data_IF_742501320373
#
_entry.id   IF_742501320373
#
_cell.length_a   1.000
_cell.length_b   1.000
_cell.length_c   1.000
_cell.angle_alpha   90.00
_cell.angle_beta   90.00
_cell.angle_gamma   90.00
#
_symmetry.space_group_name_H-M   'P 1'
#
loop_
_entity.id
_entity.type
_entity.pdbx_description
1 polymer ?
#
# COMPACT_ATOMS: atom_id res chain seq x y z
N UNK A 1 12.31 2.26 6.56
CA UNK A 1 11.27 2.94 6.01
C UNK A 1 11.13 4.16 5.17
N UNK A 2 11.50 3.83 4.08
CA UNK A 2 11.83 5.38 3.13
C UNK A 2 10.00 6.02 2.46
N UNK A 3 10.49 7.35 2.94
CA UNK A 3 9.24 8.25 2.77
C UNK A 3 9.40 9.06 1.60
N UNK A 4 8.56 9.59 0.60
CA UNK A 4 9.13 10.24 -0.65
C UNK A 4 7.89 11.11 -1.16
N UNK A 5 7.90 12.16 -1.34
CA UNK A 5 6.79 13.39 -1.64
C UNK A 5 7.00 13.42 -3.07
N UNK A 6 5.56 13.33 -3.61
CA UNK A 6 6.01 14.20 -5.32
C UNK A 6 4.63 14.78 -5.90
N UNK A 7 4.99 15.96 -5.39
CA UNK A 7 3.63 17.20 -5.28
C UNK A 7 2.75 16.58 -4.46
N UNK A 8 1.41 15.96 -4.97
CA UNK A 8 0.54 15.95 -3.71
C UNK A 8 0.68 14.19 -3.39
N UNK A 9 1.07 13.98 -3.78
CA UNK A 9 1.32 11.95 -3.90
C UNK A 9 2.46 12.09 -3.13
N UNK A 10 2.25 10.75 -2.37
CA UNK A 10 3.29 10.30 -1.15
C UNK A 10 3.34 8.73 -1.39
N UNK A 11 4.84 8.61 -1.29
CA UNK A 11 4.87 6.53 -1.93
C UNK A 11 6.14 6.56 -0.45
N UNK A 12 5.57 5.25 0.46
CA UNK A 12 6.09 4.75 1.49
C UNK A 12 6.98 3.44 0.98
N UNK A 13 7.78 3.16 1.43
CA UNK A 13 8.61 1.63 0.88
C UNK A 13 9.50 1.08 1.76
N UNK A 14 10.57 0.28 1.63
CA UNK A 14 11.33 0.10 2.68
C UNK A 14 10.57 -0.75 3.47
N UNK A 15 9.73 -1.12 3.48
CA UNK A 15 9.11 -1.55 4.60
C UNK A 15 8.69 -3.17 4.58
N UNK A 16 9.35 -3.57 5.84
CA UNK A 16 9.87 -5.14 5.95
C UNK A 16 9.01 -5.88 6.54
N UNK A 17 8.24 -5.30 7.40
CA UNK A 17 7.72 -6.21 8.51
C UNK A 17 6.11 -4.85 8.85
N UNK A 18 5.09 -5.08 9.02
CA UNK A 18 3.94 -4.62 9.86
C UNK A 18 3.75 -5.27 10.88
N UNK A 19 4.04 -5.16 12.34
CA UNK A 19 3.36 -6.03 13.16
C UNK A 19 2.87 -4.98 14.30
N UNK A 20 2.87 -5.69 15.81
CA UNK A 20 2.33 -5.06 16.86
C UNK A 20 3.47 -4.74 17.19
N UNK A 21 4.50 -4.54 17.06
CA UNK A 21 6.17 -3.32 17.33
C UNK A 21 5.99 -2.44 16.67
N UNK A 22 5.79 -2.00 15.07
CA UNK A 22 6.32 -1.25 14.43
C UNK A 22 5.40 -0.47 13.97
N UNK A 23 3.91 -0.96 14.01
CA UNK A 23 2.19 -0.52 13.61
C UNK A 23 1.91 0.60 13.86
N UNK A 24 1.93 1.16 15.01
CA UNK A 24 1.96 2.29 15.33
C UNK A 24 2.47 3.48 15.04
N UNK A 25 4.19 3.30 15.04
CA UNK A 25 5.32 4.25 14.85
C UNK A 25 4.95 4.15 12.94
N UNK A 26 5.21 3.10 12.45
CA UNK A 26 4.56 3.52 10.80
C UNK A 26 3.03 4.31 10.39
N UNK A 27 2.23 3.53 11.40
CA UNK A 27 0.91 4.75 11.15
C UNK A 27 1.06 6.19 11.26
N UNK A 28 1.78 6.25 12.48
CA UNK A 28 2.21 8.01 12.95
C UNK A 28 3.08 8.40 11.75
N UNK A 29 4.41 7.69 11.12
CA UNK A 29 5.13 8.70 10.51
C UNK A 29 4.32 9.11 9.07
N UNK A 30 3.60 8.04 9.13
CA UNK A 30 2.92 8.11 7.18
C UNK A 30 2.23 9.02 7.48
N UNK A 31 1.01 9.26 8.32
CA UNK A 31 0.19 10.12 8.94
C UNK A 31 0.86 11.42 8.91
N UNK A 32 2.26 11.72 10.08
CA UNK A 32 2.67 12.98 9.53
C UNK A 32 3.00 13.57 7.83
N UNK A 33 3.76 12.49 7.45
CA UNK A 33 3.81 12.88 6.35
C UNK A 33 2.98 13.15 5.21
N UNK A 34 1.89 12.97 5.10
CA UNK A 34 1.15 13.16 4.47
C UNK A 34 0.53 14.61 4.12
N UNK A 35 0.62 14.80 2.91
CA UNK A 35 0.58 16.77 2.44
C UNK A 35 -0.99 17.09 3.04
N UNK A 36 -1.25 18.16 2.71
CA UNK A 36 -2.79 19.12 2.84
C UNK A 36 -3.82 18.26 2.20
N UNK A 37 -4.02 18.08 1.24
CA UNK A 37 -4.42 17.68 0.04
C UNK A 37 -4.02 16.03 -0.49
N UNK A 38 -3.78 15.24 0.16
CA UNK A 38 -3.47 14.00 -0.60
C UNK A 38 -4.28 13.73 -1.86
N UNK A 39 -3.59 13.22 -3.30
CA UNK A 39 -4.16 12.94 -4.41
C UNK A 39 -4.26 11.24 -4.26
N UNK A 40 -2.93 10.32 -4.03
CA UNK A 40 -2.85 9.46 -3.80
C UNK A 40 -1.31 9.22 -3.05
N UNK A 41 -1.77 8.04 -2.09
CA UNK A 41 -0.74 7.48 -1.51
C UNK A 41 -0.29 6.06 -1.55
N UNK A 42 0.57 6.29 -1.59
CA UNK A 42 1.29 4.76 -2.53
C UNK A 42 2.27 3.91 -1.47
N UNK A 43 1.82 3.12 -1.48
CA UNK A 43 2.56 2.17 -0.49
C UNK A 43 3.29 0.94 -0.77
N UNK A 44 4.50 0.69 -1.03
CA UNK A 44 5.10 -0.33 -1.73
C UNK A 44 5.28 -1.49 -0.85
N UNK A 45 4.70 -2.52 -0.99
CA UNK A 45 4.94 -3.53 0.15
C UNK A 45 5.35 -4.90 -0.82
N UNK A 46 6.22 -4.67 -1.60
CA UNK A 46 7.54 -5.52 -2.60
C UNK A 46 8.26 -6.47 -1.66
N UNK A 47 8.78 -5.59 -0.64
CA UNK A 47 10.13 -6.10 0.39
C UNK A 47 9.69 -6.65 1.68
N UNK A 48 8.04 -6.29 1.96
CA UNK A 48 7.72 -6.68 3.23
C UNK A 48 7.25 -8.02 3.20
N UNK A 49 7.12 -8.65 3.91
CA UNK A 49 7.72 -10.16 4.38
C UNK A 49 6.47 -10.88 5.50
N UNK A 50 5.98 -9.97 6.42
CA UNK A 50 5.35 -10.19 7.14
C UNK A 50 4.22 -8.96 7.48
N UNK A 51 2.71 -9.65 7.72
CA UNK A 51 1.79 -8.34 8.04
C UNK A 51 1.06 -9.31 8.93
N UNK A 52 0.77 -8.65 10.61
CA UNK A 52 -0.26 -9.09 10.93
C UNK A 52 -1.66 -8.19 11.31
N UNK A 53 -2.45 -8.89 12.59
CA UNK A 53 -3.57 -7.78 12.43
C UNK A 53 -3.56 -6.27 12.75
N UNK A 54 -2.66 -5.74 13.89
CA UNK A 54 -1.90 -4.54 13.87
C UNK A 54 -1.57 -3.98 12.79
N UNK A 55 -0.89 -4.94 12.03
CA UNK A 55 -0.12 -4.11 10.68
C UNK A 55 -1.52 -3.65 9.69
N UNK A 56 -2.35 -4.37 9.45
CA UNK A 56 -3.83 -4.30 8.40
C UNK A 56 -4.38 -3.26 9.35
N UNK A 57 -4.57 -3.35 10.78
CA UNK A 57 -5.13 -2.22 10.95
C UNK A 57 -4.41 -0.63 11.01
N UNK A 58 -3.07 -0.61 11.03
CA UNK A 58 -2.29 0.19 10.55
C UNK A 58 -2.68 0.61 8.81
N UNK A 59 -2.89 0.16 7.98
CA UNK A 59 -2.96 0.50 7.25
C UNK A 59 -4.66 1.14 7.05
N UNK A 60 -5.17 0.62 7.76
CA UNK A 60 -6.94 0.83 7.37
C UNK A 60 -7.28 2.31 8.34
N UNK A 61 -5.99 2.65 9.29
CA UNK A 61 -6.57 4.25 9.81
C UNK A 61 -5.67 4.48 9.16
N UNK A 62 -4.84 4.75 7.96
CA UNK A 62 -4.18 5.38 7.16
C UNK A 62 -5.47 5.71 5.92
N UNK A 63 -6.06 4.35 5.66
CA UNK A 63 -7.27 4.99 4.69
C UNK A 63 -8.40 5.83 5.00
N UNK A 64 -8.82 5.49 6.42
CA UNK A 64 -9.65 6.20 7.47
C UNK A 64 -8.94 7.80 7.46
N UNK A 65 -7.52 8.40 7.99
CA UNK A 65 -7.29 9.55 7.75
C UNK A 65 -7.25 10.27 6.47
N UNK A 66 -6.56 9.61 5.67
CA UNK A 66 -6.78 9.99 4.21
C UNK A 66 -8.21 10.47 3.17
N UNK A 67 -8.85 9.82 3.93
CA UNK A 67 -10.14 9.83 3.41
C UNK A 67 -11.32 10.71 4.63
N UNK A 68 -10.71 10.91 5.56
CA UNK A 68 -11.81 11.81 6.52
C UNK A 68 -11.35 13.16 6.27
N UNK A 69 -10.45 13.88 5.67
CA UNK A 69 -10.40 15.28 4.97
C UNK A 69 -11.35 15.59 3.67
N UNK A 70 -10.38 14.92 2.94
CA UNK A 70 -10.42 14.49 1.40
C UNK A 70 -11.07 13.61 0.61
N UNK A 71 -12.43 13.61 -0.04
CA UNK A 71 -12.58 12.33 -0.99
C UNK A 71 -11.89 12.47 -1.71
N UNK A 72 -12.14 11.05 -2.32
CA UNK A 72 -11.43 10.18 -3.25
C UNK A 72 -9.82 10.06 -3.54
N UNK A 73 -9.53 10.57 -2.68
CA UNK A 73 -7.76 10.03 -1.79
C UNK A 73 -7.72 8.71 -2.53
N UNK A 74 -6.63 8.21 -3.29
CA UNK A 74 -6.87 6.42 -3.76
C UNK A 74 -5.31 6.57 -2.57
N UNK A 75 -5.53 4.91 -1.94
CA UNK A 75 -4.72 4.58 -1.43
C UNK A 75 -4.16 3.35 -2.31
N UNK A 76 -2.96 3.02 -2.75
CA UNK A 76 -1.93 2.22 -3.68
C UNK A 76 -1.65 1.25 -2.87
N UNK A 77 -1.68 -0.28 -2.86
CA UNK A 77 -0.52 -0.94 -2.29
C UNK A 77 -0.13 -1.46 -3.41
N UNK A 78 1.15 -1.07 -3.64
CA UNK A 78 1.97 -1.75 -4.66
C UNK A 78 3.06 -3.25 -4.58
N UNK A 79 2.84 -4.06 -5.18
CA UNK A 79 3.63 -4.95 -5.49
C UNK A 79 3.37 -6.10 -4.06
N UNK A 80 2.32 -5.99 -3.47
CA UNK A 80 2.27 -7.35 -2.46
C UNK A 80 2.54 -8.86 -2.47
N UNK A 81 3.46 -9.35 -2.07
CA UNK A 81 3.67 -10.96 -1.82
C UNK A 81 2.20 -11.51 -1.75
N UNK A 82 2.24 -12.94 -2.51
CA UNK A 82 1.15 -13.24 -2.66
C UNK A 82 0.50 -13.82 -1.20
N UNK A 83 1.31 -13.91 -0.21
CA UNK A 83 0.55 -14.19 1.29
C UNK A 83 -0.18 -13.12 1.40
N UNK A 84 0.68 -12.18 1.65
CA UNK A 84 -0.02 -10.20 1.67
C UNK A 84 -1.21 -10.39 0.77
N UNK A 85 -1.33 -10.83 0.03
CA UNK A 85 -2.48 -10.33 -1.17
C UNK A 85 -3.65 -10.87 -0.43
N UNK A 86 -3.39 -12.42 -0.58
CA UNK A 86 -4.21 -13.67 0.06
C UNK A 86 -4.69 -12.86 1.66
N UNK A 87 -4.07 -12.63 2.55
CA UNK A 87 -4.34 -11.73 3.80
C UNK A 87 -5.47 -10.42 3.25
N UNK A 88 -5.20 -9.73 2.69
CA UNK A 88 -5.54 -8.31 1.83
C UNK A 88 -7.73 -9.07 1.67
N UNK A 89 -7.36 -10.23 0.91
CA UNK A 89 -8.50 -10.65 0.15
C UNK A 89 -9.37 -11.59 1.06
N UNK A 90 -8.64 -12.05 2.10
CA UNK A 90 -9.34 -12.81 3.25
C UNK A 90 -10.39 -11.62 4.14
N UNK A 91 -9.59 -10.36 4.35
CA UNK A 91 -10.23 -9.99 5.67
C UNK A 91 -11.23 -8.60 4.70
N UNK A 92 -10.97 -8.66 3.49
CA UNK A 92 -12.35 -7.80 2.56
C UNK A 92 -11.35 -6.25 2.09
N UNK A 93 -10.18 -6.53 2.84
CA UNK A 93 -9.38 -4.68 2.58
C UNK A 93 -9.07 -4.75 1.60
N UNK A 94 -8.95 -5.94 0.43
CA UNK A 94 -8.50 -5.67 -0.96
C UNK A 94 -9.79 -4.49 -1.25
N UNK A 95 -11.27 -4.34 -1.01
CA UNK A 95 -11.87 -3.50 -1.38
C UNK A 95 -11.85 -1.92 -1.05
N UNK A 96 -11.25 -2.15 -0.08
CA UNK A 96 -10.64 -0.43 0.13
C UNK A 96 -9.40 0.05 -0.57
N UNK A 97 -8.46 -0.69 -0.38
CA UNK A 97 -7.08 -0.51 -1.35
C UNK A 97 -7.21 -0.67 -2.88
N UNK A 98 -6.51 -0.17 -3.47
CA UNK A 98 -6.42 -0.36 -4.63
C UNK A 98 -5.02 -0.80 -4.83
N UNK A 99 -4.83 -2.12 -5.15
CA UNK A 99 -3.49 -3.26 -5.31
C UNK A 99 -2.99 -3.36 -6.21
N UNK A 100 -1.90 -2.62 -6.62
CA UNK A 100 -1.33 -2.69 -8.17
C UNK A 100 -0.42 -3.28 -7.98
N UNK A 101 0.04 -4.45 -9.33
CA UNK A 101 1.28 -5.18 -9.50
C UNK A 101 2.45 -4.78 -10.62
N UNK A 102 3.00 -3.95 -10.56
CA UNK A 102 3.41 -2.81 -11.26
C UNK A 102 4.63 -3.97 -11.94
N UNK A 103 5.61 -4.21 -11.00
CA UNK A 103 6.37 -5.71 -11.63
C UNK A 103 5.91 -7.02 -12.22
N UNK A 104 4.88 -7.46 -11.81
CA UNK A 104 4.05 -8.70 -11.96
C UNK A 104 3.23 -7.93 -13.70
N UNK A 105 3.07 -6.94 -13.80
CA UNK A 105 2.41 -6.53 -14.65
C UNK A 105 3.07 -6.41 -15.93
N UNK A 106 4.31 -5.80 -15.53
CA UNK A 106 5.48 -5.51 -16.54
C UNK A 106 5.54 -7.20 -17.38
N UNK A 107 5.94 -7.99 -16.94
CA UNK A 107 6.56 -9.47 -16.95
C UNK A 107 5.04 -9.51 -17.38
N UNK A 108 4.19 -9.54 -16.96
CA UNK A 108 2.76 -10.51 -17.97
C UNK A 108 2.40 -9.63 -19.06
N UNK A 109 2.59 -8.59 -19.53
CA UNK A 109 2.51 -7.71 -20.57
C UNK A 109 3.37 -8.38 -21.75
N UNK A 110 4.42 -8.71 -21.12
CA UNK A 110 5.65 -9.42 -22.36
C UNK A 110 5.51 -10.78 -22.67
N UNK A 111 5.04 -11.70 -21.37
CA UNK A 111 4.68 -12.74 -21.64
C UNK A 111 2.88 -13.30 -22.30
N UNK A 112 2.05 -12.40 -21.99
CA UNK A 112 0.85 -12.07 -22.75
C UNK A 112 1.00 -11.73 -23.97
N UNK A 113 1.70 -10.96 -24.90
CA UNK A 113 2.01 -10.66 -25.77
C UNK A 113 2.41 -11.91 -26.68
N UNK A 114 3.41 -12.64 -26.06
CA UNK A 114 3.89 -13.74 -26.44
C UNK A 114 2.96 -15.04 -26.74
N UNK A 115 2.12 -15.27 -26.04
CA UNK A 115 1.17 -15.95 -25.95
C UNK A 115 -0.17 -15.47 -26.57
N UNK A 116 -0.25 -14.24 -27.15
CA UNK A 116 -1.19 -14.30 -28.03
C UNK A 116 -0.74 -14.63 -29.58
N UNK A 117 0.49 -14.92 -29.40
CA UNK A 117 0.49 -15.11 -30.87
C UNK A 117 0.68 -16.96 -31.59
#
# INVERSE_FOLDING_TARGET
MKIEHEGNNLRVSEILELNAINASSFRDEVRAAMPAAPETIEIDLSQTRFVDSSGLGALFALYKAANSSHDGVTLRLLNPRPSIQQLFELTQLHQLFEISRTDVDAAKLQTASSKLH
#
